data_IF_252949654460
#
_entry.id   IF_252949654460
#
_cell.length_a   1.000
_cell.length_b   1.000
_cell.length_c   1.000
_cell.angle_alpha   90.00
_cell.angle_beta   90.00
_cell.angle_gamma   90.00
#
_symmetry.space_group_name_H-M   'P 1'
#
loop_
_entity.id
_entity.type
_entity.pdbx_description
1 polymer ?
#
# COMPACT_ATOMS: atom_id res chain seq x y z
N UNK A 1 -22.02 5.18 -0.21
CA UNK A 1 -20.93 6.36 -1.36
C UNK A 1 -20.26 7.69 0.02
N UNK A 2 -19.45 7.61 -0.52
CA UNK A 2 -18.17 8.09 0.10
C UNK A 2 -18.65 10.05 -0.06
N UNK A 3 -19.39 10.54 1.32
CA UNK A 3 -19.73 12.01 1.01
C UNK A 3 -19.03 12.78 0.82
N UNK A 4 -17.77 12.96 1.22
CA UNK A 4 -16.88 13.65 1.09
C UNK A 4 -15.41 13.45 -0.36
N UNK A 5 -16.30 12.67 -1.25
CA UNK A 5 -15.37 12.43 -2.27
C UNK A 5 -14.98 13.37 -3.32
N UNK A 6 -15.58 14.08 -3.51
CA UNK A 6 -15.53 15.18 -4.34
C UNK A 6 -15.22 16.39 -3.71
N UNK A 7 -14.69 16.52 -2.77
CA UNK A 7 -13.71 17.95 -2.06
C UNK A 7 -12.59 17.71 -2.02
N UNK A 8 -11.83 18.95 -2.18
CA UNK A 8 -10.09 18.90 -2.11
C UNK A 8 -9.37 18.79 -0.70
N UNK A 9 -8.62 18.98 -0.68
CA UNK A 9 -7.72 18.76 0.51
C UNK A 9 -7.48 19.36 1.51
N UNK A 10 -8.16 20.64 0.72
CA UNK A 10 -7.73 22.17 1.63
C UNK A 10 -9.26 22.04 2.13
N UNK A 11 -10.35 21.83 1.56
CA UNK A 11 -11.62 21.87 1.81
C UNK A 11 -11.60 21.01 3.23
N UNK A 12 -10.80 19.91 2.71
CA UNK A 12 -11.23 18.51 4.33
C UNK A 12 -10.47 18.94 5.34
N UNK A 13 -9.36 19.90 5.21
CA UNK A 13 -8.50 20.15 6.40
C UNK A 13 -9.24 21.33 7.07
N UNK A 14 -10.25 21.88 6.40
CA UNK A 14 -11.00 22.96 6.65
C UNK A 14 -12.33 22.46 7.40
N UNK A 15 -12.65 21.17 6.86
CA UNK A 15 -14.04 20.78 7.81
C UNK A 15 -13.42 19.80 9.03
N UNK A 16 -12.40 19.24 8.68
CA UNK A 16 -11.45 18.98 10.12
C UNK A 16 -11.69 19.84 11.11
N UNK A 17 -10.91 20.85 11.20
CA UNK A 17 -10.63 22.38 11.78
C UNK A 17 -12.06 22.82 12.21
N UNK A 18 -12.98 22.68 11.89
CA UNK A 18 -14.46 23.30 12.28
C UNK A 18 -14.77 23.11 13.44
N UNK A 19 -14.94 23.48 14.45
CA UNK A 19 -15.66 22.67 15.59
C UNK A 19 -16.92 22.82 15.91
N UNK A 20 -17.55 23.71 14.91
CA UNK A 20 -19.30 24.49 14.48
C UNK A 20 -19.83 22.78 14.15
N UNK A 21 -18.96 22.04 13.19
CA UNK A 21 -19.55 20.73 13.02
C UNK A 21 -19.58 19.93 13.54
N UNK A 22 -20.10 18.98 13.37
CA UNK A 22 -20.50 16.91 14.27
C UNK A 22 -18.82 16.34 14.04
N UNK A 23 -18.67 15.84 15.13
CA UNK A 23 -17.53 14.97 15.25
C UNK A 23 -17.58 14.54 14.35
N UNK A 24 -18.63 13.31 14.12
CA UNK A 24 -18.92 12.34 12.88
C UNK A 24 -18.40 12.69 11.17
N UNK A 25 -18.78 13.94 11.44
CA UNK A 25 -18.49 15.02 9.71
C UNK A 25 -16.89 15.09 10.24
N UNK A 26 -16.59 15.72 10.95
CA UNK A 26 -15.06 15.88 10.84
C UNK A 26 -14.11 14.35 11.03
N UNK A 27 -14.24 13.47 11.41
CA UNK A 27 -13.85 11.94 11.52
C UNK A 27 -13.86 11.73 10.32
N UNK A 28 -14.85 11.64 9.04
CA UNK A 28 -14.93 10.92 8.07
C UNK A 28 -13.93 11.97 7.10
N UNK A 29 -14.19 13.40 7.55
CA UNK A 29 -13.22 14.33 6.64
C UNK A 29 -11.65 13.62 6.80
N UNK A 30 -11.21 13.45 8.17
CA UNK A 30 -10.35 12.97 8.31
C UNK A 30 -9.59 11.42 8.09
N UNK A 31 -10.67 10.61 7.81
CA UNK A 31 -10.14 9.42 7.27
C UNK A 31 -10.40 9.52 5.45
N UNK A 32 -11.25 10.51 4.87
CA UNK A 32 -11.52 10.03 3.47
C UNK A 32 -9.90 11.47 3.17
N UNK A 33 -9.04 12.16 3.85
CA UNK A 33 -7.82 12.51 3.91
C UNK A 33 -6.84 12.05 3.78
N UNK A 34 -7.11 10.88 4.68
CA UNK A 34 -5.89 9.84 5.03
C UNK A 34 -5.74 8.43 4.10
N UNK A 35 -7.41 8.24 3.52
CA UNK A 35 -7.34 7.29 2.51
C UNK A 35 -6.78 7.87 1.12
N UNK A 36 -6.66 9.17 0.73
CA UNK A 36 -5.88 9.67 -0.57
C UNK A 36 -4.44 9.96 -0.23
N UNK A 37 -4.18 10.60 1.21
CA UNK A 37 -2.58 10.54 1.08
C UNK A 37 -2.01 8.84 1.51
N UNK A 38 -2.89 8.14 2.31
CA UNK A 38 -1.97 6.59 1.91
C UNK A 38 -2.82 5.62 1.72
N UNK A 39 -2.28 4.88 0.69
CA UNK A 39 -3.18 4.12 -0.24
C UNK A 39 -3.41 2.68 0.82
N UNK A 40 -4.38 1.96 0.59
CA UNK A 40 -4.43 0.64 1.07
C UNK A 40 -2.58 0.18 1.01
N UNK A 41 -2.14 -0.85 2.04
CA UNK A 41 -1.20 -1.99 1.93
C UNK A 41 -1.43 -2.56 0.62
N UNK A 42 -0.30 -2.66 -0.06
CA UNK A 42 -0.59 -3.44 -1.30
C UNK A 42 -0.46 -5.34 -1.34
N UNK A 43 0.17 -5.68 -0.28
CA UNK A 43 -0.05 -6.85 0.28
C UNK A 43 -1.41 -7.80 0.35
N UNK A 44 -1.69 -8.84 -0.56
CA UNK A 44 -2.97 -9.19 -0.23
C UNK A 44 -3.48 -9.83 0.98
N UNK A 45 -4.81 -9.85 0.92
CA UNK A 45 -5.23 -9.63 2.68
C UNK A 45 -4.46 -8.68 3.77
N UNK A 46 -4.23 -7.44 3.52
CA UNK A 46 -4.03 -6.76 4.69
C UNK A 46 -4.60 -5.43 4.07
N UNK A 47 -5.12 -4.84 5.28
CA UNK A 47 -6.28 -4.03 5.35
C UNK A 47 -5.69 -2.26 5.92
N UNK A 48 -3.82 -2.62 6.10
CA UNK A 48 -3.90 -1.93 7.08
C UNK A 48 -3.47 -0.74 5.79
N UNK A 49 -3.68 0.44 7.05
CA UNK A 49 -2.67 1.58 5.87
C UNK A 49 -1.63 1.83 5.64
N UNK A 50 -0.80 2.18 4.13
CA UNK A 50 0.36 2.30 3.95
C UNK A 50 0.83 3.01 4.87
N UNK A 51 1.60 3.53 5.53
CA UNK A 51 2.35 4.90 6.01
C UNK A 51 3.63 4.58 5.22
N UNK A 52 4.41 3.38 4.68
CA UNK A 52 5.47 3.67 3.77
C UNK A 52 5.46 3.11 2.34
N UNK A 53 6.63 3.31 2.06
CA UNK A 53 6.90 2.35 0.36
C UNK A 53 8.48 1.48 0.80
N UNK A 54 7.58 0.17 -0.20
CA UNK A 54 8.86 -0.48 -0.28
C UNK A 54 8.99 -0.38 -1.92
N UNK A 55 9.90 -0.66 -2.46
CA UNK A 55 10.50 -0.22 -3.37
C UNK A 55 9.47 0.59 -4.63
N UNK A 56 8.92 1.79 -4.05
CA UNK A 56 7.72 2.55 -4.33
C UNK A 56 6.15 2.05 -4.41
N UNK A 57 6.34 0.42 -3.87
CA UNK A 57 4.80 -0.10 -3.85
C UNK A 57 4.45 0.19 -2.31
N UNK A 58 3.11 1.09 -2.33
CA UNK A 58 2.77 1.57 -0.87
C UNK A 58 2.57 -0.01 0.40
N UNK A 59 3.08 0.05 1.25
CA UNK A 59 2.99 -1.32 2.51
C UNK A 59 2.94 -0.37 3.74
N UNK A 60 2.16 -1.05 4.52
CA UNK A 60 2.72 -0.95 5.75
C UNK A 60 3.90 -1.39 6.54
N UNK A 61 3.98 -0.63 7.68
CA UNK A 61 5.35 -0.69 8.30
C UNK A 61 6.05 -2.06 8.72
N UNK A 62 5.04 -2.93 9.62
CA UNK A 62 5.12 -4.42 9.68
C UNK A 62 5.76 -4.70 8.04
N UNK A 63 4.99 -4.56 6.88
CA UNK A 63 5.11 -5.32 5.67
C UNK A 63 6.56 -4.83 5.09
N UNK A 64 6.86 -3.40 5.21
CA UNK A 64 7.78 -2.98 5.23
C UNK A 64 9.45 -3.97 5.53
N UNK A 65 8.99 -4.33 6.83
CA UNK A 65 10.15 -4.93 7.93
C UNK A 65 10.44 -6.02 7.20
N UNK A 66 9.32 -6.88 7.11
CA UNK A 66 9.49 -8.24 6.58
C UNK A 66 9.72 -8.28 5.17
N UNK A 67 9.52 -7.47 4.05
CA UNK A 67 10.31 -7.19 2.90
C UNK A 67 11.23 -7.17 2.59
N UNK A 68 11.88 -6.10 3.99
CA UNK A 68 13.37 -5.74 3.90
C UNK A 68 14.38 -6.69 4.20
N UNK A 69 13.51 -7.42 5.41
CA UNK A 69 14.40 -9.05 5.93
C UNK A 69 14.02 -9.82 4.97
N UNK A 70 13.57 -10.25 4.22
CA UNK A 70 13.39 -11.09 3.22
C UNK A 70 14.51 -11.13 2.43
N UNK A 71 14.63 -9.45 1.83
CA UNK A 71 15.42 -9.04 0.81
C UNK A 71 16.91 -9.09 1.44
N UNK A 72 17.30 -8.88 2.19
CA UNK A 72 18.45 -9.09 3.26
C UNK A 72 18.84 -10.56 3.15
N UNK A 73 17.98 -11.75 3.63
CA UNK A 73 18.04 -12.99 4.08
C UNK A 73 18.34 -13.50 2.62
N UNK A 74 17.55 -12.80 1.40
CA UNK A 74 18.07 -13.72 -0.17
C UNK A 74 19.27 -13.14 -0.73
N UNK A 75 19.96 -11.83 -0.51
CA UNK A 75 21.36 -11.05 -0.78
C UNK A 75 22.01 -11.87 0.71
N UNK A 76 22.13 -12.37 1.12
CA UNK A 76 22.89 -13.33 2.45
C UNK A 76 22.78 -14.53 2.30
N UNK A 77 22.40 -14.97 0.80
CA UNK A 77 22.48 -16.59 0.53
C UNK A 77 21.40 -17.23 1.39
N UNK A 78 20.70 -16.81 2.80
CA UNK A 78 19.92 -17.32 3.69
C UNK A 78 19.14 -18.05 3.27
N UNK A 79 18.16 -17.32 2.17
CA UNK A 79 17.03 -18.17 1.48
C UNK A 79 16.95 -18.10 -0.04
N UNK A 80 16.47 -18.98 -0.87
CA UNK A 80 16.14 -18.87 -2.21
C UNK A 80 15.66 -18.23 -3.06
N UNK A 81 15.58 -18.43 -4.16
CA UNK A 81 14.73 -17.56 -4.79
C UNK A 81 13.12 -17.86 -4.48
N UNK A 82 13.43 -19.39 -4.59
CA UNK A 82 11.87 -19.87 -4.72
C UNK A 82 11.37 -19.31 -3.36
N UNK A 83 12.09 -19.61 -2.03
CA UNK A 83 11.27 -18.91 -0.90
C UNK A 83 10.56 -17.90 -0.52
N UNK A 84 11.14 -16.66 -1.43
CA UNK A 84 11.03 -15.83 -1.10
C UNK A 84 9.28 -15.40 -1.66
N UNK A 85 8.96 -15.52 -0.76
CA UNK A 85 6.76 -15.57 -1.10
C UNK A 85 6.46 -14.15 -0.79
N UNK A 86 7.10 -13.20 -0.25
CA UNK A 86 6.15 -11.55 0.24
C UNK A 86 6.89 -10.80 -1.06
N UNK A 87 8.06 -10.84 -1.67
CA UNK A 87 8.40 -10.12 -2.72
C UNK A 87 7.22 -10.73 -4.21
N UNK A 88 6.91 -12.00 -4.33
CA UNK A 88 6.13 -12.36 -5.05
C UNK A 88 4.68 -11.64 -5.22
N UNK A 89 4.38 -11.67 -3.63
CA UNK A 89 2.70 -11.02 -3.67
C UNK A 89 2.65 -9.21 -4.18
N UNK A 90 3.67 -8.88 -3.68
CA UNK A 90 3.97 -7.78 -4.70
C UNK A 90 4.33 -7.70 -6.06
N UNK A 91 4.52 -8.33 -6.70
CA UNK A 91 5.56 -8.36 -7.80
C UNK A 91 4.63 -7.68 -9.21
N UNK A 92 3.49 -7.97 -9.12
CA UNK A 92 2.57 -7.11 -10.33
C UNK A 92 2.46 -5.64 -10.02
N UNK A 93 2.96 -5.22 -8.64
CA UNK A 93 2.87 -3.66 -8.44
C UNK A 93 4.74 -2.98 -8.64
N UNK A 94 5.26 -4.25 -8.65
CA UNK A 94 6.92 -3.31 -8.87
C UNK A 94 7.26 -2.31 -10.05
N UNK A 95 8.00 -1.60 -10.43
CA UNK A 95 7.76 -0.64 -11.44
C UNK A 95 8.80 -2.00 -12.58
N UNK A 96 9.55 -2.47 -12.02
CA UNK A 96 10.72 -2.74 -12.77
C UNK A 96 10.32 -4.63 -13.01
N UNK A 97 9.23 -4.90 -12.89
CA UNK A 97 8.24 -6.30 -13.00
C UNK A 97 8.03 -5.98 -14.57
N UNK A 98 7.41 -4.73 -14.76
CA UNK A 98 6.35 -4.84 -16.06
C UNK A 98 6.95 -5.08 -17.32
N UNK A 99 8.05 -5.31 -17.62
CA UNK A 99 8.64 -5.97 -18.51
C UNK A 99 9.99 -7.45 -18.35
N UNK A 100 9.75 -8.27 -17.60
CA UNK A 100 10.71 -9.14 -17.23
C UNK A 100 9.68 -10.32 -16.79
N UNK A 101 10.07 -11.74 -17.53
CA UNK A 101 9.62 -13.02 -17.34
C UNK A 101 10.04 -13.08 -16.22
N UNK A 102 9.36 -13.55 -15.33
CA UNK A 102 9.50 -14.54 -13.84
C UNK A 102 9.06 -15.65 -13.92
N UNK A 103 9.75 -16.50 -13.28
CA UNK A 103 8.85 -18.45 -13.21
C UNK A 103 8.64 -18.48 -12.51
N UNK A 104 7.11 -18.40 -12.99
CA UNK A 104 5.89 -18.57 -12.01
C UNK A 104 4.63 -17.86 -12.78
N UNK A 105 4.95 -17.31 -13.65
CA UNK A 105 3.74 -16.76 -14.50
C UNK A 105 3.77 -17.59 -15.73
N UNK A 106 3.12 -19.29 -15.57
CA UNK A 106 2.59 -19.69 -16.63
C UNK A 106 1.74 -18.81 -16.96
N UNK A 107 1.93 -18.69 -18.51
CA UNK A 107 0.98 -18.12 -19.67
C UNK A 107 -0.29 -18.88 -19.45
N UNK A 108 -1.35 -18.57 -18.94
CA UNK A 108 -2.82 -18.67 -19.05
C UNK A 108 -3.38 -17.43 -19.89
N UNK A 109 -3.91 -17.69 -21.19
CA UNK A 109 -4.18 -16.62 -21.86
C UNK A 109 -3.28 -16.42 -23.06
N UNK A 110 -3.03 -16.96 -24.03
CA UNK A 110 -4.51 -17.40 -24.58
C UNK A 110 -3.86 -18.77 -25.83
#
# INVERSE_FOLDING_TARGET
MNFLNWRTEAELRQIITDESLDYDIRIKAEEERLRRKYPSCKIPGCHSIAKTTWATVPVCECHKATLTTEQLDYYAEVIKKGERTLIYTIGPYLPWKRGAAWPGQGSACI
#
